data_IF_044111598717
#
_entry.id   IF_044111598717
#
_cell.length_a   1.000
_cell.length_b   1.000
_cell.length_c   1.000
_cell.angle_alpha   90.00
_cell.angle_beta   90.00
_cell.angle_gamma   90.00
#
_symmetry.space_group_name_H-M   'P 1'
#
loop_
_entity.id
_entity.type
_entity.pdbx_description
1 polymer ?
#
# COMPACT_ATOMS: atom_id res chain seq x y z
N UNK A 1 7.04 -6.71 2.86
CA UNK A 1 6.29 -7.81 2.69
C UNK A 1 6.00 -9.75 4.07
N UNK A 2 7.65 -9.54 4.45
CA UNK A 2 7.49 -10.10 5.97
C UNK A 2 6.30 -10.10 6.84
N UNK A 3 6.42 -9.16 7.24
CA UNK A 3 5.67 -8.72 8.15
C UNK A 3 4.14 -9.10 7.86
N UNK A 4 3.85 -8.46 6.69
CA UNK A 4 2.35 -8.27 5.98
C UNK A 4 1.91 -10.10 6.04
N UNK A 5 2.47 -10.75 5.59
CA UNK A 5 2.43 -12.08 5.70
C UNK A 5 2.28 -12.52 7.10
N UNK A 6 3.33 -12.37 8.11
CA UNK A 6 3.13 -12.63 9.45
C UNK A 6 1.78 -11.79 10.06
N UNK A 7 1.29 -10.83 9.75
CA UNK A 7 0.10 -10.13 10.47
C UNK A 7 -0.95 -10.54 9.74
N UNK A 8 -0.98 -11.38 8.20
CA UNK A 8 -2.21 -12.12 7.81
C UNK A 8 -2.00 -13.91 8.54
N UNK A 9 -1.30 -14.20 8.85
CA UNK A 9 -1.38 -15.56 9.39
C UNK A 9 -1.36 -15.32 11.19
N UNK A 10 -1.45 -14.07 11.26
CA UNK A 10 -1.94 -14.04 12.99
C UNK A 10 -3.31 -13.48 13.56
N UNK A 11 -3.79 -13.06 11.91
CA UNK A 11 -5.04 -12.82 11.89
C UNK A 11 -6.02 -13.93 11.90
N UNK A 12 -5.53 -14.96 11.61
CA UNK A 12 -6.18 -16.09 11.09
C UNK A 12 -6.38 -16.71 12.31
N UNK A 13 -7.64 -17.10 12.73
CA UNK A 13 -8.23 -17.74 14.05
C UNK A 13 -7.06 -19.17 14.51
N UNK A 14 -7.29 -19.21 15.68
CA UNK A 14 -5.91 -20.70 15.94
C UNK A 14 -7.27 -21.87 15.92
N UNK A 15 -8.27 -21.35 15.99
CA UNK A 15 -9.51 -22.62 16.46
C UNK A 15 -9.58 -23.16 14.79
N UNK A 16 -9.29 -22.37 14.22
CA UNK A 16 -9.59 -22.97 12.69
C UNK A 16 -8.52 -24.24 12.21
N UNK A 17 -7.17 -24.29 12.98
CA UNK A 17 -6.57 -24.88 12.65
C UNK A 17 -6.52 -26.11 13.89
N UNK A 18 -7.24 -26.34 14.97
CA UNK A 18 -8.18 -26.81 15.83
C UNK A 18 -9.23 -27.93 15.09
N UNK A 19 -10.24 -27.37 14.43
CA UNK A 19 -11.12 -27.91 14.24
C UNK A 19 -10.49 -28.36 13.09
N UNK A 20 -10.00 -28.02 12.45
CA UNK A 20 -9.61 -28.78 11.33
C UNK A 20 -8.81 -30.59 11.59
N UNK A 21 -7.76 -30.50 12.69
CA UNK A 21 -7.26 -31.61 12.91
C UNK A 21 -8.55 -31.90 14.15
N UNK A 22 -8.85 -31.60 14.90
CA UNK A 22 -10.43 -32.52 15.34
C UNK A 22 -11.00 -33.26 14.49
N UNK A 23 -11.47 -32.93 13.25
CA UNK A 23 -11.85 -33.63 11.82
C UNK A 23 -11.08 -34.23 10.93
N UNK A 24 -10.10 -34.95 11.76
CA UNK A 24 -9.09 -35.93 11.32
C UNK A 24 -8.26 -35.10 10.14
N UNK A 25 -8.09 -34.23 9.79
CA UNK A 25 -7.32 -33.54 8.50
C UNK A 25 -6.11 -33.46 8.70
N UNK A 26 -5.00 -33.95 7.79
CA UNK A 26 -4.03 -34.38 8.14
C UNK A 26 -2.97 -32.60 7.49
N UNK A 27 -2.03 -32.17 8.42
CA UNK A 27 -1.39 -30.89 8.66
C UNK A 27 -1.30 -30.09 7.36
N UNK A 28 -1.10 -30.92 6.17
CA UNK A 28 -0.56 -30.02 4.95
C UNK A 28 -2.08 -29.75 3.86
N UNK A 29 -3.16 -30.60 4.19
CA UNK A 29 -4.54 -30.63 4.36
C UNK A 29 -5.09 -29.20 4.69
N UNK A 30 -5.20 -29.27 6.39
CA UNK A 30 -5.44 -28.00 6.95
C UNK A 30 -4.48 -26.73 6.23
N UNK A 31 -3.58 -26.63 6.04
CA UNK A 31 -2.68 -25.55 5.05
C UNK A 31 -3.03 -25.08 4.16
N UNK A 32 -3.38 -26.05 2.97
CA UNK A 32 -3.53 -25.76 1.58
C UNK A 32 -4.94 -25.31 1.67
N UNK A 33 -5.81 -26.06 2.41
CA UNK A 33 -7.59 -25.92 1.88
C UNK A 33 -8.16 -24.76 3.06
N UNK A 34 -7.80 -24.35 4.15
CA UNK A 34 -8.13 -23.64 5.40
C UNK A 34 -7.48 -22.24 5.43
N UNK A 35 -6.08 -22.65 5.79
CA UNK A 35 -5.38 -21.27 6.29
C UNK A 35 -4.93 -20.98 4.85
N UNK A 36 -4.39 -21.60 3.69
CA UNK A 36 -3.74 -20.73 2.55
C UNK A 36 -5.10 -19.44 2.33
N UNK A 37 -6.48 -20.24 1.68
CA UNK A 37 -7.05 -19.21 0.69
C UNK A 37 -8.22 -18.59 2.17
N UNK A 38 -7.55 -18.79 2.95
CA UNK A 38 -8.15 -17.33 4.03
C UNK A 38 -6.82 -16.57 3.97
N UNK A 39 -5.64 -16.55 4.28
CA UNK A 39 -4.22 -15.79 4.09
C UNK A 39 -4.33 -14.93 2.82
N UNK A 40 -4.85 -15.62 1.86
CA UNK A 40 -4.67 -14.63 0.58
C UNK A 40 -5.35 -13.83 0.60
N UNK A 41 -6.90 -13.93 0.56
CA UNK A 41 -8.18 -12.93 1.00
C UNK A 41 -7.31 -11.98 1.77
N UNK A 42 -6.94 -11.75 3.03
CA UNK A 42 -6.34 -10.84 4.06
C UNK A 42 -4.94 -10.38 3.86
N UNK A 43 -4.60 -10.74 2.90
CA UNK A 43 -2.72 -10.00 2.77
C UNK A 43 -2.93 -9.59 1.52
N UNK A 44 -3.81 -10.06 0.36
CA UNK A 44 -3.98 -8.96 -0.62
C UNK A 44 -4.25 -7.49 -0.38
N UNK A 45 -5.25 -7.23 0.10
CA UNK A 45 -5.31 -5.61 0.67
C UNK A 45 -4.29 -4.83 0.69
N UNK A 46 -3.58 -5.09 1.51
CA UNK A 46 -2.44 -4.67 2.19
C UNK A 46 -1.36 -5.04 1.53
N UNK A 47 -1.28 -6.05 0.60
CA UNK A 47 0.31 -6.23 -0.71
C UNK A 47 -0.45 -5.44 -1.38
N UNK A 48 -1.44 -5.08 -2.45
CA UNK A 48 -1.68 -4.04 -2.59
C UNK A 48 -1.41 -2.60 -2.72
N UNK A 49 -1.42 -2.18 -1.14
CA UNK A 49 -1.12 -1.18 -0.86
C UNK A 49 0.12 -0.43 -0.82
N UNK A 50 0.81 -1.77 -0.06
CA UNK A 50 2.37 -1.59 -0.08
C UNK A 50 2.73 -1.30 -1.74
N UNK A 51 2.66 -2.27 -2.59
CA UNK A 51 3.00 -2.34 -3.98
C UNK A 51 2.37 -0.74 -4.51
N UNK A 52 1.29 -0.05 -4.46
CA UNK A 52 1.26 1.21 -4.36
C UNK A 52 2.03 2.21 -4.07
N UNK A 53 2.19 2.10 -2.99
CA UNK A 53 3.48 2.98 -2.18
C UNK A 53 4.95 3.09 -2.65
N UNK A 54 5.35 1.67 -2.77
CA UNK A 54 6.71 1.73 -3.79
C UNK A 54 6.55 2.24 -4.89
N UNK A 55 5.31 2.25 -5.98
CA UNK A 55 5.03 2.80 -7.34
C UNK A 55 5.63 3.96 -6.92
N UNK A 56 4.74 4.89 -5.88
CA UNK A 56 4.86 6.17 -5.77
C UNK A 56 6.56 6.66 -4.82
N UNK A 57 7.07 5.81 -4.56
CA UNK A 57 8.35 6.33 -4.12
C UNK A 57 9.31 6.28 -4.96
N UNK A 58 9.45 4.64 -5.97
CA UNK A 58 10.42 4.84 -6.98
C UNK A 58 10.15 5.35 -8.00
N UNK A 59 8.82 6.26 -8.31
CA UNK A 59 8.48 7.19 -9.09
C UNK A 59 8.62 8.02 -8.91
N UNK A 60 8.51 8.57 -7.92
CA UNK A 60 9.09 10.17 -7.32
C UNK A 60 10.96 10.07 -7.57
N UNK A 61 11.23 8.99 -7.14
CA UNK A 61 12.74 8.72 -6.90
C UNK A 61 13.42 8.88 -8.31
N UNK A 62 12.72 8.29 -9.16
CA UNK A 62 12.94 8.16 -10.85
C UNK A 62 12.64 9.71 -11.45
N UNK A 63 11.71 10.35 -10.83
CA UNK A 63 11.84 12.30 -11.21
C UNK A 63 12.49 12.65 -11.02
N UNK A 64 13.24 12.85 -9.33
CA UNK A 64 13.88 13.39 -8.88
C UNK A 64 15.50 13.24 -9.64
N UNK A 65 15.68 12.03 -9.88
CA UNK A 65 16.77 11.25 -10.61
C UNK A 65 17.09 11.80 -12.33
N UNK A 66 15.96 11.54 -12.75
CA UNK A 66 15.39 12.43 -14.46
C UNK A 66 15.63 14.74 -13.99
N UNK A 67 15.20 14.67 -12.89
CA UNK A 67 14.98 16.08 -12.93
C UNK A 67 17.35 16.39 -12.46
N UNK A 68 17.27 15.70 -11.80
CA UNK A 68 18.87 16.16 -11.30
C UNK A 68 19.87 15.75 -12.49
N UNK A 69 19.59 14.84 -13.61
CA UNK A 69 20.11 14.34 -14.81
C UNK A 69 19.86 15.53 -15.86
N UNK A 70 18.60 16.06 -15.84
CA UNK A 70 18.14 16.98 -16.58
C UNK A 70 18.90 18.68 -16.01
N UNK A 71 19.36 18.68 -14.86
CA UNK A 71 19.97 19.92 -14.12
C UNK A 71 21.17 19.80 -14.61
N UNK A 72 21.84 18.26 -14.12
CA UNK A 72 23.50 18.48 -14.83
C UNK A 72 23.10 18.62 -15.74
N UNK A 73 22.47 18.49 -16.97
CA UNK A 73 22.49 18.30 -18.51
C UNK A 73 22.24 20.15 -18.58
N UNK A 74 21.77 20.96 -17.91
CA UNK A 74 21.01 22.06 -18.05
C UNK A 74 22.40 22.87 -17.49
N UNK A 75 23.23 22.59 -16.54
CA UNK A 75 24.52 23.41 -16.67
C UNK A 75 25.75 23.15 -17.70
N UNK A 76 25.69 21.88 -18.44
CA UNK A 76 26.39 21.58 -19.57
C UNK A 76 25.50 22.48 -20.36
N UNK A 77 24.47 22.64 -20.38
CA UNK A 77 23.68 23.53 -21.68
C UNK A 77 23.67 24.93 -21.18
N UNK A 78 24.31 25.31 -20.38
CA UNK A 78 24.85 27.06 -19.71
C UNK A 78 25.68 27.47 -20.33
N UNK A 79 26.46 26.87 -21.49
CA UNK A 79 27.61 27.17 -22.28
C UNK A 79 26.57 27.40 -23.24
N UNK A 80 25.76 27.10 -23.85
CA UNK A 80 24.65 27.63 -25.10
C UNK A 80 23.56 28.26 -24.97
N UNK A 81 23.26 28.91 -23.72
CA UNK A 81 22.38 29.94 -23.60
C UNK A 81 21.06 30.19 -23.90
N UNK A 82 20.72 28.96 -23.86
CA UNK A 82 18.49 28.92 -23.87
C UNK A 82 18.36 28.47 -22.88
N UNK A 83 17.69 28.83 -21.92
CA UNK A 83 17.33 28.48 -20.20
C UNK A 83 15.56 28.57 -20.05
N UNK A 84 14.91 29.02 -20.67
CA UNK A 84 13.48 29.52 -20.66
C UNK A 84 12.72 28.29 -21.19
N UNK A 85 12.62 28.08 -22.09
CA UNK A 85 12.07 26.45 -23.02
C UNK A 85 12.19 25.60 -22.22
N UNK A 86 13.83 25.17 -21.74
CA UNK A 86 14.04 23.58 -20.96
C UNK A 86 13.34 23.59 -20.05
N UNK A 87 13.29 24.39 -19.14
CA UNK A 87 12.36 24.56 -17.88
C UNK A 87 11.28 24.46 -17.73
N UNK A 88 10.06 25.19 -19.20
CA UNK A 88 8.94 25.20 -19.35
C UNK A 88 8.47 23.51 -19.73
N UNK A 89 9.25 23.01 -20.68
CA UNK A 89 9.20 21.46 -20.58
C UNK A 89 9.17 20.69 -19.68
N UNK A 90 10.39 20.73 -19.01
CA UNK A 90 10.34 20.17 -18.09
C UNK A 90 9.19 20.26 -16.81
N UNK A 91 8.72 21.71 -16.34
CA UNK A 91 7.32 21.45 -15.85
C UNK A 91 6.05 20.98 -16.19
N UNK A 92 6.15 21.05 -17.28
CA UNK A 92 5.05 20.63 -17.98
C UNK A 92 4.92 19.20 -18.30
N UNK A 93 6.32 18.33 -18.59
CA UNK A 93 6.47 17.07 -17.77
C UNK A 93 6.11 16.22 -16.75
N UNK A 94 6.26 17.20 -15.82
CA UNK A 94 5.98 17.07 -14.31
C UNK A 94 4.87 16.92 -14.35
N UNK A 95 4.30 17.70 -14.48
CA UNK A 95 2.50 18.05 -14.38
C UNK A 95 2.04 16.63 -15.15
N UNK A 96 2.07 16.60 -16.39
CA UNK A 96 1.43 15.65 -17.12
C UNK A 96 1.69 14.21 -15.83
N UNK A 97 2.88 13.63 -15.76
CA UNK A 97 3.21 12.62 -14.91
C UNK A 97 2.47 12.46 -13.54
N UNK A 98 2.35 13.59 -12.74
CA UNK A 98 1.26 13.39 -11.75
C UNK A 98 0.45 13.59 -12.06
N UNK A 99 -0.44 14.05 -13.21
CA UNK A 99 -1.73 13.69 -13.22
C UNK A 99 -1.77 12.56 -13.66
N UNK A 100 -1.59 12.11 -14.48
CA UNK A 100 -1.47 10.41 -15.26
C UNK A 100 -1.33 9.58 -13.95
N UNK A 101 -0.65 9.57 -12.27
CA UNK A 101 -0.58 8.62 -11.37
C UNK A 101 -2.05 9.05 -10.92
N UNK A 102 -2.19 10.29 -10.32
CA UNK A 102 -3.41 10.54 -9.79
C UNK A 102 -4.57 10.54 -10.32
N UNK A 103 -4.95 10.23 -11.28
CA UNK A 103 -5.74 9.15 -12.27
C UNK A 103 -5.81 7.98 -12.21
N UNK A 104 -4.72 7.21 -12.39
CA UNK A 104 -4.32 5.71 -11.88
C UNK A 104 -4.81 5.69 -10.50
N UNK A 105 -4.72 6.48 -9.69
CA UNK A 105 -4.58 6.52 -8.01
C UNK A 105 -6.33 6.51 -8.22
N UNK A 106 -6.76 7.42 -8.34
CA UNK A 106 -8.39 7.31 -8.27
C UNK A 106 -8.80 6.08 -8.50
N UNK A 107 -8.35 5.62 -9.95
CA UNK A 107 -9.32 4.20 -10.47
C UNK A 107 -9.01 3.46 -9.48
N UNK A 108 -8.05 2.88 -8.90
CA UNK A 108 -7.39 1.72 -8.13
C UNK A 108 -8.40 1.95 -6.75
N UNK A 109 -8.31 3.20 -6.54
CA UNK A 109 -9.50 3.15 -5.15
C UNK A 109 -10.45 2.48 -4.93
N UNK A 110 -10.94 3.15 -6.51
CA UNK A 110 -12.50 2.77 -6.86
C UNK A 110 -13.13 1.23 -6.89
N UNK A 111 -11.79 0.89 -7.36
CA UNK A 111 -11.73 -0.97 -7.58
C UNK A 111 -11.34 -1.16 -6.09
N UNK A 112 -10.88 -1.04 -5.39
CA UNK A 112 -10.44 -1.39 -4.09
C UNK A 112 -11.36 -1.32 -2.89
N UNK A 113 -12.08 -0.50 -3.19
CA UNK A 113 -13.19 0.41 -2.30
C UNK A 113 -13.93 -0.10 -0.84
N UNK A 114 -13.65 -1.65 -1.04
CA UNK A 114 -14.29 -2.76 -0.15
C UNK A 114 -13.64 -2.74 1.30
N UNK A 115 -12.17 -2.15 2.06
CA UNK A 115 -11.69 -2.53 3.31
C UNK A 115 -10.83 -1.49 3.71
N UNK A 116 -11.28 -0.38 3.26
CA UNK A 116 -10.50 0.91 4.36
C UNK A 116 -11.11 0.56 5.32
N UNK A 117 -12.59 0.57 5.40
CA UNK A 117 -13.23 0.34 6.71
C UNK A 117 -12.83 -0.16 7.37
N UNK A 118 -12.61 -0.48 8.38
CA UNK A 118 -12.11 -1.47 9.62
C UNK A 118 -10.98 -1.23 10.40
N UNK A 119 -10.68 -0.07 10.87
CA UNK A 119 -9.81 0.44 12.22
C UNK A 119 -10.07 1.23 12.63
N UNK A 120 -11.69 1.68 13.05
CA UNK A 120 -12.35 2.20 14.42
C UNK A 120 -13.47 1.84 14.58
N UNK A 121 -12.60 0.58 15.73
CA UNK A 121 -13.61 0.08 16.48
C UNK A 121 -12.78 -0.73 18.01
N UNK A 122 -12.94 0.17 18.59
CA UNK A 122 -12.80 -0.91 19.71
C UNK A 122 -11.53 -0.89 20.79
N UNK A 123 -11.09 0.62 21.08
CA UNK A 123 -10.08 0.58 21.65
C UNK A 123 -10.45 1.80 23.21
N UNK A 124 -11.39 2.31 23.41
CA UNK A 124 -11.75 3.17 24.45
C UNK A 124 -13.05 3.13 25.44
N UNK A 125 -13.23 1.57 25.46
CA UNK A 125 -14.23 1.14 26.41
C UNK A 125 -14.44 1.83 27.71
N UNK A 126 -15.62 2.32 28.31
CA UNK A 126 -16.25 2.14 28.52
C UNK A 126 -15.79 2.21 30.05
N UNK A 127 -14.70 2.41 30.36
CA UNK A 127 -14.40 2.79 31.90
C UNK A 127 -15.33 4.06 32.55
N UNK A 128 -15.34 5.18 31.97
CA UNK A 128 -15.79 6.07 32.48
C UNK A 128 -17.07 6.61 32.31
N UNK A 129 -18.35 5.53 32.25
CA UNK A 129 -19.25 5.55 32.58
C UNK A 129 -20.31 5.10 33.83
N UNK A 130 -19.07 4.48 34.71
CA UNK A 130 -19.53 3.75 36.07
C UNK A 130 -18.89 4.83 37.51
N UNK A 131 -18.49 6.13 37.02
CA UNK A 131 -18.55 6.94 38.25
C UNK A 131 -19.21 8.01 37.82
N UNK A 132 -20.61 7.95 37.62
CA UNK A 132 -22.19 8.06 38.04
C UNK A 132 -22.49 7.08 39.41
N UNK A 133 -21.53 7.38 40.25
CA UNK A 133 -22.19 7.13 42.10
C UNK A 133 -21.99 8.29 43.13
N UNK A 134 -22.94 9.42 43.32
CA UNK A 134 -23.21 10.34 43.36
C UNK A 134 -24.72 10.34 43.39
#
# INVERSE_FOLDING_TARGET
>A
MAEIVRGGLLAIDEGQRLAARALGMPPLSVYRRVILPQLIRVIIPPTANEFITMLKITSLAAAISLGELLTYTQQSISITFKFAEYYAAAAVWYLAIVSVFMVIQSQLERRFRWTSQGRHAGGVVGGLRALGAR
#
